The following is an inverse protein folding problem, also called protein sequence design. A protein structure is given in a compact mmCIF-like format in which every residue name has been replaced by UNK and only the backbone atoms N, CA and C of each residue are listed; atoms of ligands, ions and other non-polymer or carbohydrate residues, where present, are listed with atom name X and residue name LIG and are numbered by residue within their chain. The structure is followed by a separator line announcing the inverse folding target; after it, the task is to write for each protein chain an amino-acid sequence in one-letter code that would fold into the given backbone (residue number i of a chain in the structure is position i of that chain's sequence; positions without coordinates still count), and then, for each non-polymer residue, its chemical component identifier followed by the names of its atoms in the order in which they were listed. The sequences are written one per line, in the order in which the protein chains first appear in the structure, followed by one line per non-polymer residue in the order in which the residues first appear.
data_IF_658932213138
#
_entry.id   IF_658932213138
#
_cell.length_a   1.000
_cell.length_b   1.000
_cell.length_c   1.000
_cell.angle_alpha   90.00
_cell.angle_beta   90.00
_cell.angle_gamma   90.00
#
_symmetry.space_group_name_H-M   'P 1'
#
loop_
_entity.id
_entity.type
_entity.pdbx_description
1 polymer ?
#
# COMPACT_ATOMS: atom_id res chain seq x y z
N UNK A 1 5.87 11.85 -5.18
CA UNK A 1 5.51 10.32 -5.12
C UNK A 1 6.48 10.16 -4.32
N UNK A 2 6.27 9.00 -3.34
CA UNK A 2 7.79 8.37 -2.62
C UNK A 2 7.39 6.60 -2.81
N UNK A 3 8.60 6.35 -3.23
CA UNK A 3 8.40 4.95 -3.33
C UNK A 3 8.67 4.50 -2.16
N UNK A 4 8.36 2.99 -1.39
CA UNK A 4 8.47 2.52 -0.13
C UNK A 4 8.61 0.85 -0.98
N UNK A 5 9.95 0.64 -0.53
CA UNK A 5 10.37 -0.83 -0.39
C UNK A 5 9.38 -1.69 0.86
N UNK A 6 9.47 -2.49 0.37
CA UNK A 6 8.78 -3.44 1.15
C UNK A 6 9.35 -4.68 1.27
N UNK A 7 9.65 -5.31 2.47
CA UNK A 7 10.10 -7.03 2.74
C UNK A 7 9.24 -7.64 3.28
N UNK A 8 7.93 -8.28 2.19
CA UNK A 8 7.12 -8.85 2.44
C UNK A 8 7.05 -10.17 1.10
N UNK A 9 6.48 -11.17 1.76
CA UNK A 9 6.32 -12.67 0.52
C UNK A 9 5.03 -12.08 -0.11
N UNK A 10 4.07 -11.27 -0.15
CA UNK A 10 3.14 -10.84 -0.78
C UNK A 10 2.87 -9.64 -1.78
N UNK A 11 4.03 -8.47 -1.18
CA UNK A 11 3.79 -7.79 -1.66
C UNK A 11 5.71 -7.02 -2.02
N UNK A 12 5.24 -6.78 -3.46
CA UNK A 12 6.85 -6.16 -4.20
C UNK A 12 7.02 -5.02 -3.78
N UNK A 13 6.14 -3.95 -3.82
CA UNK A 13 6.50 -2.65 -3.39
C UNK A 13 5.26 -2.07 -3.38
N UNK A 14 5.33 -0.40 -3.29
CA UNK A 14 4.47 0.95 -3.55
C UNK A 14 5.02 2.40 -3.45
N UNK A 15 3.93 2.48 -4.09
CA UNK A 15 3.96 4.29 -4.15
C UNK A 15 3.26 4.65 -3.90
N UNK A 16 3.39 6.16 -2.95
CA UNK A 16 2.37 6.73 -2.71
C UNK A 16 2.52 8.58 -2.98
N UNK A 17 1.40 8.82 -2.95
CA UNK A 17 1.48 10.14 -3.23
C UNK A 17 0.70 10.84 -2.40
N UNK A 18 1.60 11.66 -1.40
CA UNK A 18 0.60 12.29 -0.01
C UNK A 18 0.06 13.55 -0.34
N UNK A 19 0.02 14.53 -1.52
CA UNK A 19 -0.61 15.12 -2.10
C UNK A 19 -2.20 15.04 -2.32
N UNK A 20 -2.26 13.82 -2.68
CA UNK A 20 -3.43 13.26 -3.41
C UNK A 20 -4.00 12.54 -2.73
N UNK A 21 -2.88 11.42 -1.42
CA UNK A 21 -3.49 10.35 -0.98
C UNK A 21 -3.71 9.57 -1.74
N UNK A 22 -2.89 8.99 -2.12
CA UNK A 22 -3.29 7.91 -3.22
C UNK A 22 -1.75 6.91 -3.03
N UNK A 23 -2.27 5.56 -3.10
CA UNK A 23 -1.39 4.35 -2.56
C UNK A 23 -1.38 3.40 -3.90
N UNK A 24 -0.61 3.10 -4.50
CA UNK A 24 -0.32 1.92 -5.84
C UNK A 24 0.45 1.17 -5.10
N UNK A 25 0.27 0.02 -4.88
CA UNK A 25 0.24 -1.31 -4.24
C UNK A 25 0.75 -2.66 -5.50
N UNK A 26 1.45 -2.75 -5.62
CA UNK A 26 2.39 -3.62 -6.42
C UNK A 26 2.68 -5.30 -5.84
N UNK A 27 1.91 -6.32 -6.06
CA UNK A 27 1.63 -7.39 -5.91
C UNK A 27 2.98 -8.38 -6.72
N UNK A 28 3.60 -9.56 -5.88
CA UNK A 28 4.52 -10.29 -6.53
C UNK A 28 3.80 -11.23 -7.82
N UNK A 29 2.46 -11.44 -7.37
CA UNK A 29 1.84 -11.90 -8.21
C UNK A 29 1.59 -11.06 -9.92
N UNK A 30 1.91 -10.09 -9.37
CA UNK A 30 1.87 -9.14 -10.40
C UNK A 30 0.65 -8.22 -10.73
N UNK A 31 -0.34 -8.44 -10.11
CA UNK A 31 -1.37 -7.13 -9.42
C UNK A 31 -0.90 -6.16 -9.49
N UNK A 32 -2.31 -4.89 -9.91
CA UNK A 32 -1.60 -3.52 -9.05
C UNK A 32 -2.99 -2.77 -9.37
N UNK A 33 -2.62 -2.44 -7.68
CA UNK A 33 -4.22 -2.05 -7.14
C UNK A 33 -3.98 -0.06 -6.93
N UNK A 34 -4.79 0.51 -7.15
CA UNK A 34 -4.79 1.88 -6.26
C UNK A 34 -5.88 1.80 -5.03
N UNK A 35 -5.31 2.28 -3.75
CA UNK A 35 -6.46 2.80 -3.14
C UNK A 35 -6.06 4.10 -2.98
N UNK A 36 -7.13 4.47 -2.35
CA UNK A 36 -7.35 6.15 -2.22
C UNK A 36 -7.82 6.68 -0.87
N UNK A 37 -7.63 8.52 -1.16
CA UNK A 37 -8.44 8.63 0.90
C UNK A 37 -6.99 8.10 1.25
N UNK A 38 -5.98 7.56 1.16
CA UNK A 38 -5.21 6.85 2.34
C UNK A 38 -4.31 8.41 2.92
N UNK A 39 -4.60 8.70 4.61
CA UNK A 39 -3.49 9.17 5.05
C UNK A 39 -2.22 9.00 5.05
N UNK A 40 -1.15 10.07 5.44
CA UNK A 40 0.41 9.86 5.20
C UNK A 40 0.68 9.08 7.11
N UNK A 41 -0.46 9.09 8.03
CA UNK A 41 -0.23 8.55 9.07
C UNK A 41 -0.16 6.67 8.40
N UNK A 42 -1.15 5.90 7.69
CA UNK A 42 -1.40 4.95 7.13
C UNK A 42 -0.26 4.52 6.68
N UNK A 43 0.83 5.37 5.60
CA UNK A 43 1.43 4.62 4.80
C UNK A 43 2.97 4.01 5.66
N UNK A 44 2.78 5.60 6.57
CA UNK A 44 4.22 5.68 7.68
C UNK A 44 4.12 3.97 8.81
N UNK A 45 2.37 3.47 8.92
CA UNK A 45 2.87 2.49 9.43
C UNK A 45 2.85 1.40 9.04
N UNK A 46 2.67 1.77 7.45
CA UNK A 46 2.81 0.67 6.39
C UNK A 46 4.45 0.27 6.69
N UNK A 47 5.45 1.25 6.55
CA UNK A 47 6.53 1.31 6.46
C UNK A 47 7.15 0.64 7.75
N UNK A 48 6.66 0.75 8.35
CA UNK A 48 7.37 0.81 9.88
C UNK A 48 6.83 -0.80 10.19
N UNK A 49 5.89 -0.99 9.90
CA UNK A 49 5.18 -2.70 10.09
C UNK A 49 6.23 -3.63 10.05
N UNK A 50 5.99 -4.48 11.22
CA UNK A 50 7.11 -5.65 12.00
C UNK A 50 6.25 -6.59 10.39
N UNK A 51 5.02 -6.73 10.05
CA UNK A 51 4.98 -7.34 9.49
C UNK A 51 3.80 -6.76 8.04
N UNK A 52 4.53 -6.28 7.54
CA UNK A 52 3.44 -5.26 6.10
C UNK A 52 2.58 -5.92 5.20
N UNK A 53 2.87 -7.58 5.69
CA UNK A 53 1.99 -8.29 4.96
C UNK A 53 0.46 -8.13 5.42
N UNK A 54 0.73 -8.17 6.64
CA UNK A 54 -0.13 -8.31 7.33
C UNK A 54 -0.70 -6.98 8.10
N UNK A 55 -0.07 -5.90 7.96
CA UNK A 55 -0.30 -4.35 8.29
C UNK A 55 -1.43 -3.78 7.20
N UNK A 56 -1.18 -4.49 5.47
CA UNK A 56 -2.15 -4.16 4.35
C UNK A 56 -3.10 -5.22 4.35
N UNK A 57 -3.42 -6.13 4.79
CA UNK A 57 -3.96 -6.76 5.10
C UNK A 57 -5.24 -6.38 6.14
N UNK A 58 -5.21 -5.99 7.34
CA UNK A 58 -5.35 -5.35 8.27
C UNK A 58 -6.36 -4.30 8.50
N UNK A 59 -5.20 -3.29 7.87
CA UNK A 59 -5.72 -1.54 8.25
C UNK A 59 -6.06 -1.88 6.43
N UNK A 60 -5.25 -1.82 5.28
CA UNK A 60 -5.42 -0.83 4.40
C UNK A 60 -6.28 -1.53 3.58
N UNK A 61 -6.58 -3.04 3.39
CA UNK A 61 -7.53 -3.70 2.52
C UNK A 61 -9.26 -3.63 2.91
N UNK A 62 -9.46 -3.50 4.19
CA UNK A 62 -10.21 -3.49 4.61
C UNK A 62 -11.37 -2.11 4.79
N UNK A 63 -10.52 -0.80 4.71
CA UNK A 63 -11.06 0.57 5.45
C UNK A 63 -10.56 1.21 3.48
N UNK A 64 -10.50 0.77 3.26
CA UNK A 64 -9.98 2.42 1.82
C UNK A 64 -10.41 1.71 0.69
N UNK A 65 -10.72 2.76 0.13
CA UNK A 65 -12.00 2.42 -1.50
C UNK A 65 -10.20 2.37 -2.42
N UNK A 66 -10.74 1.12 -3.74
CA UNK A 66 -9.60 0.37 -4.26
C UNK A 66 -9.40 0.56 -5.49
N UNK A 67 -8.85 0.40 -6.83
CA UNK A 67 -9.49 0.19 -7.99
C UNK A 67 -8.39 -1.00 -8.39
N UNK A 68 -8.27 -2.07 -9.12
CA UNK A 68 -7.85 -2.64 -9.58
C UNK A 68 -7.24 -2.05 -10.93
N UNK A 69 -6.06 -2.19 -11.33
CA UNK A 69 -5.30 -1.63 -12.57
C UNK A 69 -4.55 -2.54 -13.28
N UNK A 70 -4.60 -3.96 -12.89
CA UNK A 70 -4.02 -4.29 -14.16
C UNK A 70 -3.82 -6.44 -13.51
#
# INVERSE_FOLDING_TARGET
MIEIALSSSALLGCTYDPQHQLLWIRFRSGERYLYQMVPADIIEGLAQASSQGQYFNSVIRPHFLFERLS
#
